data_IF_443980484574
#
_entry.id   IF_443980484574
#
_cell.length_a   1.000
_cell.length_b   1.000
_cell.length_c   1.000
_cell.angle_alpha   90.00
_cell.angle_beta   90.00
_cell.angle_gamma   90.00
#
_symmetry.space_group_name_H-M   'P 1'
#
loop_
_entity.id
_entity.type
_entity.pdbx_description
1 polymer ?
#
# COMPACT_ATOMS: atom_id res chain seq x y z
N UNK A 1 -0.77 8.42 -14.16
CA UNK A 1 0.16 7.27 -14.48
C UNK A 1 -1.22 6.61 -15.71
N UNK A 2 -0.54 6.53 -16.48
CA UNK A 2 -0.84 5.78 -18.14
C UNK A 2 -1.06 4.24 -17.84
N UNK A 3 -1.99 3.49 -18.10
CA UNK A 3 -1.70 2.10 -18.22
C UNK A 3 -1.79 1.67 -19.88
N UNK A 4 -0.86 0.79 -19.86
CA UNK A 4 -0.41 0.50 -21.88
C UNK A 4 -0.30 -1.30 -21.60
N UNK A 5 -1.02 -2.18 -22.87
CA UNK A 5 -0.59 -3.33 -22.76
C UNK A 5 0.64 -3.60 -22.71
N UNK A 6 1.43 -4.63 -22.71
CA UNK A 6 2.42 -5.72 -22.83
C UNK A 6 2.98 -5.33 -24.39
N UNK A 7 2.05 -5.67 -25.10
CA UNK A 7 1.84 -5.54 -26.67
C UNK A 7 2.50 -4.47 -26.98
N UNK A 8 1.95 -3.23 -26.80
CA UNK A 8 1.76 -1.72 -27.16
C UNK A 8 3.67 -0.90 -26.35
N UNK A 9 3.58 -1.50 -25.01
CA UNK A 9 4.54 -1.25 -24.53
C UNK A 9 6.16 -2.02 -25.45
N UNK A 10 5.97 -3.02 -26.16
CA UNK A 10 7.17 -3.38 -26.99
C UNK A 10 7.11 -3.13 -28.04
N UNK A 11 5.94 -2.56 -28.81
CA UNK A 11 6.43 -1.69 -30.05
C UNK A 11 6.82 -0.61 -30.21
N UNK A 12 6.38 0.72 -28.94
CA UNK A 12 6.62 2.01 -28.43
C UNK A 12 8.24 1.82 -27.58
N UNK A 13 8.69 1.04 -27.16
CA UNK A 13 9.70 0.59 -26.39
C UNK A 13 10.56 1.50 -25.90
N UNK A 14 11.20 2.33 -27.16
CA UNK A 14 12.52 3.17 -27.08
C UNK A 14 11.58 4.51 -26.74
N UNK A 15 10.25 4.89 -27.10
CA UNK A 15 9.55 5.85 -26.88
C UNK A 15 9.33 6.06 -25.37
N UNK A 16 8.62 4.98 -25.01
CA UNK A 16 8.35 5.30 -23.57
C UNK A 16 9.28 5.50 -22.30
N UNK A 17 10.72 4.71 -22.82
CA UNK A 17 11.75 5.12 -22.18
C UNK A 17 12.12 6.58 -22.46
N UNK A 18 11.80 7.17 -23.47
CA UNK A 18 12.21 8.36 -23.73
C UNK A 18 11.27 9.47 -22.22
N UNK A 19 10.15 8.62 -22.68
CA UNK A 19 8.90 9.50 -22.15
C UNK A 19 9.14 9.57 -20.60
N UNK A 20 9.76 8.21 -19.83
CA UNK A 20 9.87 7.78 -18.32
C UNK A 20 11.03 8.47 -17.82
N UNK A 21 12.10 8.88 -19.02
CA UNK A 21 13.27 9.45 -18.73
C UNK A 21 12.50 11.27 -18.07
N UNK A 22 12.11 11.56 -18.75
CA UNK A 22 11.49 13.40 -18.38
C UNK A 22 10.24 12.96 -17.37
N UNK A 23 10.18 12.06 -16.74
CA UNK A 23 9.40 11.64 -15.43
C UNK A 23 7.72 11.25 -15.63
N UNK A 24 7.74 10.87 -16.99
CA UNK A 24 6.26 10.06 -16.94
C UNK A 24 6.57 8.85 -16.66
N UNK A 25 4.89 8.07 -16.26
CA UNK A 25 4.90 7.02 -15.47
C UNK A 25 3.98 6.16 -15.96
N UNK A 26 4.36 4.67 -16.38
CA UNK A 26 3.24 4.19 -17.12
C UNK A 26 3.92 2.63 -16.26
N UNK A 27 2.16 2.07 -16.45
CA UNK A 27 1.98 0.99 -15.98
C UNK A 27 1.66 -0.42 -16.83
N UNK A 28 2.50 -1.52 -16.88
CA UNK A 28 2.50 -2.71 -18.32
C UNK A 28 1.81 -3.58 -17.12
N UNK A 29 0.63 -3.60 -18.47
CA UNK A 29 -0.53 -4.45 -18.08
C UNK A 29 -0.38 -5.87 -19.21
N UNK A 30 -0.62 -7.03 -18.85
CA UNK A 30 -1.03 -8.52 -19.58
C UNK A 30 -2.29 -8.90 -18.97
N UNK A 31 -3.01 -9.22 -19.90
CA UNK A 31 -4.97 -9.46 -19.70
C UNK A 31 -5.57 -8.51 -18.35
N UNK A 32 -5.29 -7.27 -18.84
CA UNK A 32 -5.69 -6.63 -17.23
C UNK A 32 -5.07 -6.48 -15.97
N UNK A 33 -4.18 -6.93 -15.96
CA UNK A 33 -3.25 -7.21 -14.86
C UNK A 33 -2.44 -6.85 -14.85
N UNK A 34 -1.94 -5.71 -13.80
CA UNK A 34 -0.30 -5.07 -14.28
C UNK A 34 0.75 -6.20 -13.80
N UNK A 35 1.62 -5.73 -14.52
CA UNK A 35 2.92 -6.77 -14.75
C UNK A 35 3.67 -5.97 -14.15
N UNK A 36 3.93 -4.86 -14.77
CA UNK A 36 5.32 -4.27 -14.57
C UNK A 36 4.95 -2.69 -14.42
N UNK A 37 6.03 -1.77 -13.64
CA UNK A 37 6.11 -0.31 -14.15
C UNK A 37 7.19 0.24 -14.86
N UNK A 38 7.46 1.15 -15.44
CA UNK A 38 8.46 1.93 -15.94
C UNK A 38 8.26 3.39 -15.70
N UNK A 39 9.76 4.03 -15.52
CA UNK A 39 9.68 4.68 -14.49
C UNK A 39 11.08 5.34 -14.98
N UNK A 40 11.24 6.33 -14.64
CA UNK A 40 12.84 7.05 -15.18
C UNK A 40 13.51 6.58 -13.84
N UNK A 41 15.12 6.47 -14.05
CA UNK A 41 16.08 6.33 -13.15
C UNK A 41 16.07 7.28 -11.80
N UNK A 42 16.28 8.62 -12.61
CA UNK A 42 15.94 9.65 -11.10
C UNK A 42 14.92 9.95 -10.35
N UNK A 43 13.56 9.45 -10.60
CA UNK A 43 11.82 8.76 -9.92
C UNK A 43 12.59 7.55 -8.99
N UNK A 44 12.98 6.53 -9.23
CA UNK A 44 13.39 5.44 -8.82
C UNK A 44 14.36 5.55 -8.05
N UNK A 45 15.62 6.39 -7.94
CA UNK A 45 16.48 6.59 -6.91
C UNK A 45 16.03 7.80 -5.90
N UNK A 46 14.71 8.45 -5.98
CA UNK A 46 13.78 9.35 -5.12
C UNK A 46 13.16 7.95 -4.18
N UNK A 47 12.40 7.17 -5.17
CA UNK A 47 11.33 6.43 -4.23
C UNK A 47 12.27 5.34 -3.63
N UNK A 48 13.54 4.97 -3.65
CA UNK A 48 14.28 3.92 -3.05
C UNK A 48 14.54 4.96 -1.89
N UNK A 49 15.43 6.48 -1.69
CA UNK A 49 15.75 6.99 -0.96
C UNK A 49 14.56 7.43 -0.03
N UNK A 50 13.27 7.87 -0.57
CA UNK A 50 12.15 8.06 0.52
C UNK A 50 11.68 6.71 1.10
N UNK A 51 12.19 5.51 0.19
CA UNK A 51 12.04 4.33 1.64
C UNK A 51 13.05 4.40 2.93
N UNK A 52 14.18 4.15 2.32
CA UNK A 52 14.72 3.83 2.97
C UNK A 52 14.77 4.97 4.30
N UNK A 53 14.71 6.19 3.96
CA UNK A 53 14.71 6.89 4.92
C UNK A 53 13.61 6.79 5.83
N UNK A 54 11.58 6.63 5.57
CA UNK A 54 11.01 5.92 5.98
C UNK A 54 11.35 4.95 6.97
N UNK A 55 11.94 3.97 6.56
CA UNK A 55 12.40 2.54 6.93
C UNK A 55 12.97 2.57 8.13
N UNK A 56 13.74 3.79 8.20
CA UNK A 56 14.96 4.25 9.12
C UNK A 56 14.53 5.22 10.07
N UNK A 57 13.41 6.23 10.12
CA UNK A 57 12.34 7.15 10.88
C UNK A 57 11.83 6.05 12.02
N UNK A 58 11.11 4.64 11.32
CA UNK A 58 10.27 3.63 12.23
C UNK A 58 11.31 2.98 12.90
N UNK A 59 12.43 2.42 12.55
CA UNK A 59 13.13 2.24 13.41
C UNK A 59 13.92 3.12 14.43
N UNK A 60 13.88 4.21 14.02
CA UNK A 60 14.56 5.31 15.21
C UNK A 60 12.79 5.48 16.36
N UNK A 61 11.79 5.49 16.31
CA UNK A 61 10.76 5.64 16.76
C UNK A 61 10.03 4.20 17.48
N UNK A 62 11.24 3.26 17.15
CA UNK A 62 11.29 2.04 18.23
C UNK A 62 10.02 0.96 17.46
N UNK A 63 10.14 0.54 16.47
CA UNK A 63 9.75 -0.24 15.22
C UNK A 63 10.67 -1.26 15.26
N UNK A 64 10.30 -2.52 15.45
CA UNK A 64 11.25 -3.79 14.94
C UNK A 64 11.34 -3.86 13.59
N UNK A 65 12.66 -4.81 12.90
CA UNK A 65 12.80 -4.97 11.89
C UNK A 65 12.08 -6.10 11.09
N UNK A 66 11.75 -7.01 12.07
CA UNK A 66 10.80 -8.20 12.29
C UNK A 66 9.38 -7.40 11.85
N UNK A 67 9.02 -5.90 12.53
CA UNK A 67 7.21 -5.32 12.17
C UNK A 67 7.88 -4.84 10.77
N UNK A 68 8.96 -4.16 10.30
CA UNK A 68 9.03 -4.21 9.08
C UNK A 68 8.85 -4.76 8.26
N UNK A 69 9.25 -5.67 8.23
CA UNK A 69 9.79 -7.09 6.82
C UNK A 69 7.93 -7.50 6.73
N UNK A 70 7.11 -7.46 8.11
CA UNK A 70 5.61 -8.25 8.50
C UNK A 70 4.67 -6.96 7.12
N UNK A 71 5.46 -5.71 7.84
CA UNK A 71 4.37 -4.61 6.82
C UNK A 71 4.80 -4.75 4.96
N UNK A 72 6.06 -5.21 5.13
CA UNK A 72 5.98 -5.21 3.67
C UNK A 72 5.68 -6.60 2.95
N UNK A 73 5.80 -7.57 3.27
CA UNK A 73 4.79 -8.43 2.87
C UNK A 73 3.47 -8.50 2.93
N UNK A 74 3.18 -7.52 3.59
CA UNK A 74 1.14 -7.34 3.87
C UNK A 74 1.00 -8.14 4.78
N UNK A 75 1.91 -8.70 5.85
CA UNK A 75 1.10 -9.44 6.82
C UNK A 75 0.11 -8.74 7.79
N UNK A 76 0.90 -7.31 7.58
CA UNK A 76 0.84 -6.68 8.84
C UNK A 76 0.68 -4.94 8.63
N UNK A 77 -0.65 -4.49 8.78
CA UNK A 77 -0.94 -3.23 8.22
C UNK A 77 0.09 -2.17 8.99
N UNK A 78 0.84 -0.75 8.42
CA UNK A 78 1.83 0.07 9.42
C UNK A 78 0.71 0.70 10.47
N UNK A 79 -0.40 1.05 10.20
CA UNK A 79 -1.12 1.96 11.26
C UNK A 79 -1.15 0.61 12.52
N UNK A 80 -1.69 -0.38 12.01
CA UNK A 80 -1.52 -1.31 13.34
C UNK A 80 -0.39 -1.34 14.18
N UNK A 81 0.71 -1.63 13.18
CA UNK A 81 2.23 -1.62 13.71
C UNK A 81 2.80 0.02 14.79
N UNK A 82 1.92 1.03 14.54
CA UNK A 82 2.31 2.00 14.68
C UNK A 82 1.58 2.64 16.52
N UNK A 83 0.21 1.59 16.64
CA UNK A 83 -0.63 2.16 17.57
C UNK A 83 -0.04 0.78 18.18
N UNK A 84 0.29 0.31 18.61
CA UNK A 84 0.50 -1.11 19.10
C UNK A 84 -0.50 -2.20 18.67
N UNK A 85 0.02 -3.35 18.52
CA UNK A 85 -0.77 -4.53 17.77
C UNK A 85 -1.75 -4.31 18.51
N UNK A 86 -2.76 -4.14 18.33
CA UNK A 86 -4.09 -4.43 19.16
C UNK A 86 -4.54 -6.21 19.05
N UNK A 87 -4.01 -6.70 17.89
CA UNK A 87 -4.25 -8.24 17.85
C UNK A 87 -3.55 -8.86 19.46
N UNK A 88 -2.49 -8.71 20.10
CA UNK A 88 -1.76 -9.39 21.78
C UNK A 88 -2.48 -8.60 22.86
N UNK A 89 -3.72 -7.68 22.62
CA UNK A 89 -4.34 -7.44 23.65
C UNK A 89 -5.56 -8.16 23.48
N UNK A 90 -5.58 -9.12 25.11
CA UNK A 90 -6.09 -10.06 25.59
C UNK A 90 -7.46 -8.71 25.39
N UNK A 91 -7.68 -8.00 25.93
CA UNK A 91 -8.79 -7.09 26.04
C UNK A 91 -9.59 -7.03 24.52
N UNK A 92 -8.76 -7.30 23.45
CA UNK A 92 -9.56 -7.00 22.27
C UNK A 92 -9.75 -8.06 21.13
N UNK A 93 -9.13 -9.31 22.06
CA UNK A 93 -9.17 -10.79 21.35
C UNK A 93 -10.64 -11.22 20.86
N UNK A 94 -12.01 -10.52 21.10
CA UNK A 94 -13.08 -11.13 20.99
C UNK A 94 -13.72 -9.83 20.20
N UNK A 95 -12.93 -8.79 19.77
CA UNK A 95 -13.54 -7.52 19.64
C UNK A 95 -13.98 -7.57 17.67
N UNK A 96 -13.46 -8.43 16.82
CA UNK A 96 -13.86 -8.45 15.67
C UNK A 96 -15.85 -9.25 15.96
N UNK A 97 -15.45 -10.25 16.94
CA UNK A 97 -16.37 -11.16 16.70
C UNK A 97 -17.86 -9.87 17.58
N UNK A 98 -17.26 -9.36 18.59
CA UNK A 98 -18.29 -8.25 19.11
C UNK A 98 -19.10 -7.26 17.78
N UNK A 99 -17.93 -6.70 16.72
CA UNK A 99 -18.37 -5.87 15.67
C UNK A 99 -18.96 -6.42 14.84
N UNK A 100 -19.23 -8.25 14.26
CA UNK A 100 -19.74 -8.75 13.59
C UNK A 100 -21.55 -8.57 14.35
N UNK A 101 -21.29 -8.99 15.57
CA UNK A 101 -22.44 -9.09 16.63
C UNK A 101 -23.54 -8.05 16.31
N UNK A 102 -22.29 -6.67 16.44
CA UNK A 102 -23.39 -5.36 16.52
C UNK A 102 -23.94 -5.27 14.99
N UNK A 103 -23.45 -5.47 13.69
CA UNK A 103 -23.21 -4.88 12.59
C UNK A 103 -24.68 -6.22 12.41
N UNK A 104 -24.88 -7.15 13.07
CA UNK A 104 -26.16 -7.54 12.85
C UNK A 104 -27.55 -7.26 13.77
N UNK A 105 -27.37 -6.77 14.54
CA UNK A 105 -28.27 -6.25 15.19
C UNK A 105 -29.02 -4.76 14.40
N UNK A 106 -30.34 -5.00 14.60
CA UNK A 106 -30.49 -4.07 13.97
C UNK A 106 -30.27 -2.59 14.17
N UNK A 107 -29.93 -1.18 13.26
CA UNK A 107 -29.70 -0.05 13.46
C UNK A 107 -30.72 0.31 14.33
N UNK A 108 -30.71 1.00 15.46
CA UNK A 108 -31.60 1.99 16.21
C UNK A 108 -31.00 3.43 15.79
N UNK A 109 -30.58 3.86 14.80
CA UNK A 109 -30.33 4.90 14.40
C UNK A 109 -31.93 6.00 15.01
N UNK A 110 -31.98 6.79 15.56
CA UNK A 110 -33.31 7.87 15.63
C UNK A 110 -33.22 8.23 14.54
N UNK A 111 -34.47 8.57 14.11
CA UNK A 111 -34.94 9.17 12.93
C UNK A 111 -34.54 10.82 13.19
N UNK A 112 -33.59 11.49 12.98
CA UNK A 112 -32.98 13.04 12.92
C UNK A 112 -34.52 13.72 12.02
N UNK A 113 -35.51 14.14 12.33
CA UNK A 113 -36.05 14.81 11.50
C UNK A 113 -35.66 16.11 11.47
N UNK A 114 -35.15 16.39 10.35
CA UNK A 114 -34.88 17.77 9.65
C UNK A 114 -35.95 18.45 9.54
#
# INVERSE_FOLDING_TARGET
METINVAEAKSRFSELISRASTGERFIIQRRERPVAALIGTTELERLERTSHAARRLALALGQTEAILDKIERRELHPAMAAYGLWRDESDLADLADEIAAERLKPSTRPNIDL
#
